data_IF_969938838316
#
_entry.id   IF_969938838316
#
_cell.length_a   1.000
_cell.length_b   1.000
_cell.length_c   1.000
_cell.angle_alpha   90.00
_cell.angle_beta   90.00
_cell.angle_gamma   90.00
#
_symmetry.space_group_name_H-M   'P 1'
#
loop_
_entity.id
_entity.type
_entity.pdbx_description
1 polymer ?
#
# COMPACT_ATOMS: atom_id res chain seq x y z
N UNK A 1 9.10 -33.04 8.45
CA UNK A 1 9.27 -33.26 6.83
C UNK A 1 8.23 -32.78 6.16
N UNK A 2 6.90 -32.81 7.33
CA UNK A 2 5.73 -31.97 6.80
C UNK A 2 5.40 -30.54 6.91
N UNK A 3 6.32 -30.06 8.23
CA UNK A 3 6.25 -28.77 8.94
C UNK A 3 6.95 -28.01 7.98
N UNK A 4 8.11 -28.43 7.34
CA UNK A 4 9.02 -27.91 6.67
C UNK A 4 8.80 -27.31 5.46
N UNK A 5 7.36 -28.07 4.67
CA UNK A 5 6.49 -27.83 3.56
C UNK A 5 5.83 -26.87 3.51
N UNK A 6 4.95 -26.73 4.43
CA UNK A 6 4.37 -25.83 5.26
C UNK A 6 4.77 -24.46 5.43
N UNK A 7 6.11 -24.41 6.03
CA UNK A 7 6.68 -23.17 6.17
C UNK A 7 7.19 -22.55 4.89
N UNK A 8 7.55 -23.23 4.11
CA UNK A 8 8.12 -23.04 2.40
C UNK A 8 7.03 -22.13 2.21
N UNK A 9 5.66 -22.76 1.66
CA UNK A 9 4.64 -22.57 1.55
C UNK A 9 3.77 -21.49 2.36
N UNK A 10 4.29 -21.39 3.48
CA UNK A 10 3.67 -19.77 4.07
C UNK A 10 4.51 -18.79 3.33
N UNK A 11 5.78 -18.74 3.37
CA UNK A 11 7.00 -17.83 3.08
C UNK A 11 6.26 -17.26 1.55
N UNK A 12 6.27 -18.48 0.62
CA UNK A 12 6.13 -17.89 -0.95
C UNK A 12 4.42 -17.29 -0.85
N UNK A 13 3.82 -17.52 0.17
CA UNK A 13 2.40 -16.95 -0.16
C UNK A 13 2.70 -15.18 0.57
N UNK A 14 3.29 -15.49 1.82
CA UNK A 14 3.63 -14.09 1.69
C UNK A 14 4.08 -12.80 0.75
N UNK A 15 5.46 -13.30 0.26
CA UNK A 15 6.31 -12.54 -0.91
C UNK A 15 4.85 -12.54 -1.97
N UNK A 16 4.14 -13.35 -2.27
CA UNK A 16 3.11 -13.17 -3.32
C UNK A 16 1.92 -11.63 -2.67
N UNK A 17 1.61 -11.89 -1.42
CA UNK A 17 1.05 -10.31 -0.64
C UNK A 17 1.86 -9.81 -0.30
N UNK A 18 3.52 -9.72 -0.22
CA UNK A 18 3.96 -8.50 -0.59
C UNK A 18 4.04 -8.01 -1.63
N UNK A 19 4.13 -8.43 -2.81
CA UNK A 19 4.11 -8.04 -4.31
C UNK A 19 2.42 -7.28 -4.73
N UNK A 20 1.73 -8.47 -4.53
CA UNK A 20 0.03 -7.60 -4.47
C UNK A 20 -0.04 -6.28 -4.28
N UNK A 21 1.25 -6.06 -2.71
CA UNK A 21 0.94 -5.16 -2.00
C UNK A 21 1.53 -3.68 -2.76
N UNK A 22 2.85 -3.95 -2.90
CA UNK A 22 3.80 -3.29 -3.61
C UNK A 22 2.74 -2.82 -5.13
N UNK A 23 2.34 -3.83 -5.88
CA UNK A 23 1.62 -2.99 -6.74
C UNK A 23 0.67 -2.41 -6.63
N UNK A 24 -0.31 -2.33 -5.94
CA UNK A 24 -1.38 -1.90 -5.23
C UNK A 24 -1.23 0.12 -4.85
N UNK A 25 0.32 -0.17 -4.32
CA UNK A 25 0.83 1.35 -3.55
C UNK A 25 1.47 1.95 -5.14
N UNK A 26 2.27 1.63 -5.99
CA UNK A 26 2.31 2.13 -6.79
C UNK A 26 1.21 2.33 -8.04
N UNK A 27 0.29 1.71 -7.84
CA UNK A 27 -1.50 2.34 -8.33
C UNK A 27 -1.71 3.45 -7.86
N UNK A 28 -1.43 3.61 -6.75
CA UNK A 28 -2.00 5.17 -5.57
C UNK A 28 -1.31 6.11 -5.87
N UNK A 29 0.19 5.29 -6.28
CA UNK A 29 1.09 6.67 -5.92
C UNK A 29 0.47 7.22 -7.54
N UNK A 30 0.53 6.67 -8.35
CA UNK A 30 0.40 6.94 -9.50
C UNK A 30 -0.80 7.64 -9.86
N UNK A 31 -1.93 7.24 -9.23
CA UNK A 31 -3.67 8.02 -9.32
C UNK A 31 -3.30 9.13 -8.38
N UNK A 32 -2.25 9.69 -7.62
CA UNK A 32 -2.21 10.83 -6.48
C UNK A 32 -0.79 11.71 -7.28
N UNK A 33 -0.30 11.02 -8.21
CA UNK A 33 0.54 12.10 -9.12
C UNK A 33 -0.39 12.71 -10.41
N UNK A 34 -1.66 11.78 -10.67
CA UNK A 34 -2.21 12.28 -12.31
C UNK A 34 -3.41 13.18 -10.98
N UNK A 35 -3.21 13.93 -9.78
CA UNK A 35 -4.04 14.97 -9.17
C UNK A 35 -4.13 15.76 -9.49
N UNK A 36 -4.51 17.10 -10.13
CA UNK A 36 -4.94 18.26 -10.49
C UNK A 36 -4.11 18.81 -8.90
N UNK A 37 -3.09 19.93 -9.43
CA UNK A 37 -2.33 20.71 -8.65
C UNK A 37 -2.68 20.96 -7.31
N UNK A 38 -4.20 21.94 -7.63
CA UNK A 38 -4.45 22.80 -6.75
C UNK A 38 -4.89 21.43 -5.64
N UNK A 39 -5.27 20.47 -5.16
CA UNK A 39 -5.71 19.40 -4.36
C UNK A 39 -4.08 19.20 -3.75
N UNK A 40 -4.60 20.32 -1.58
CA UNK A 40 -3.26 19.97 -1.19
C UNK A 40 -4.00 19.26 -0.24
N UNK A 41 -4.72 18.93 0.33
CA UNK A 41 -5.03 17.28 0.97
C UNK A 41 -5.70 16.66 0.38
N UNK A 42 -5.80 14.98 1.27
CA UNK A 42 -5.82 14.08 0.42
C UNK A 42 -6.42 13.00 2.15
N UNK A 43 -7.43 12.01 1.41
CA UNK A 43 -8.04 11.59 2.82
C UNK A 43 -7.07 10.04 2.34
N UNK A 44 -6.37 9.71 3.55
CA UNK A 44 -5.88 8.63 3.75
C UNK A 44 -7.02 7.18 4.93
N UNK A 45 -7.24 6.06 4.50
CA UNK A 45 -7.51 5.27 5.00
C UNK A 45 -6.16 4.35 6.17
N UNK A 46 -6.37 4.79 7.54
CA UNK A 46 -5.15 3.74 7.75
C UNK A 46 -6.33 3.23 9.06
N UNK A 47 -5.70 1.61 9.35
CA UNK A 47 -7.40 1.00 9.67
C UNK A 47 -8.32 1.18 9.80
N UNK A 48 -9.43 1.11 10.63
CA UNK A 48 -10.56 1.46 10.78
C UNK A 48 -11.15 3.11 10.40
N UNK A 49 -10.26 4.08 10.53
CA UNK A 49 -10.26 5.24 10.35
C UNK A 49 -9.78 6.22 9.03
N UNK A 50 -10.00 7.06 8.79
CA UNK A 50 -9.65 8.13 7.78
C UNK A 50 -9.52 9.32 7.88
N UNK A 51 -7.81 9.59 7.86
CA UNK A 51 -6.90 10.75 8.05
C UNK A 51 -6.70 11.61 7.13
N UNK A 52 -7.44 13.20 7.18
CA UNK A 52 -7.10 14.30 6.26
C UNK A 52 -5.56 14.65 6.41
N UNK A 53 -4.99 14.22 5.74
CA UNK A 53 -3.25 14.57 5.23
C UNK A 53 -2.39 15.45 4.02
N UNK A 54 -1.89 16.30 3.82
CA UNK A 54 -1.66 17.13 2.88
C UNK A 54 -1.05 16.16 2.29
N UNK A 55 -0.84 15.99 0.38
CA UNK A 55 -0.93 15.68 -0.08
C UNK A 55 0.74 15.05 -0.35
N UNK A 56 1.58 16.26 0.20
CA UNK A 56 3.15 15.66 0.19
C UNK A 56 3.34 14.72 1.40
N UNK A 57 2.61 14.36 2.74
CA UNK A 57 2.40 13.73 3.44
C UNK A 57 2.23 12.26 2.82
N UNK A 58 0.71 12.34 2.26
CA UNK A 58 0.37 10.90 1.94
C UNK A 58 1.24 10.34 0.88
N UNK A 59 1.97 11.11 -0.11
CA UNK A 59 3.04 10.52 -1.19
C UNK A 59 3.97 9.90 -0.69
N UNK A 60 4.73 10.45 0.67
CA UNK A 60 5.57 10.00 1.60
C UNK A 60 5.15 8.38 2.07
N UNK A 61 4.07 8.50 2.55
CA UNK A 61 3.41 7.16 3.17
C UNK A 61 3.30 6.10 2.61
N UNK A 62 3.11 6.31 1.30
CA UNK A 62 2.71 5.38 0.18
C UNK A 62 4.14 4.94 -0.79
#
# INVERSE_FOLDING_TARGET
IESLAESVLAERREIIELNKRRDKLREASRAMQKQPKNIKTNWMCLNNNFLALPTKDCKRLI
#
